data_IF_398346379570
#
_entry.id   IF_398346379570
#
_cell.length_a   1.000
_cell.length_b   1.000
_cell.length_c   1.000
_cell.angle_alpha   90.00
_cell.angle_beta   90.00
_cell.angle_gamma   90.00
#
_symmetry.space_group_name_H-M   'P 1'
#
loop_
_entity.id
_entity.type
_entity.pdbx_description
1 polymer ?
#
# COMPACT_ATOMS: atom_id res chain seq x y z
N UNK A 1 -6.03 -9.45 4.93
CA UNK A 1 -5.61 -8.19 4.94
C UNK A 1 -6.07 -6.93 4.92
N UNK A 2 -7.20 -7.40 3.52
CA UNK A 2 -8.20 -6.08 3.33
C UNK A 2 -8.94 -6.07 4.01
N UNK A 3 -9.85 -6.93 4.79
CA UNK A 3 -10.55 -6.75 6.09
C UNK A 3 -9.70 -6.56 6.98
N UNK A 4 -8.72 -6.10 7.04
CA UNK A 4 -8.07 -5.65 8.74
C UNK A 4 -8.04 -4.23 8.02
N UNK A 5 -7.60 -3.85 6.64
CA UNK A 5 -7.15 -2.70 6.34
C UNK A 5 -8.93 -1.72 6.62
N UNK A 6 -9.85 -2.36 6.60
CA UNK A 6 -10.82 -1.62 6.83
C UNK A 6 -11.15 -0.26 7.97
N UNK A 7 -10.22 -0.85 9.12
CA UNK A 7 -9.88 -0.40 10.23
C UNK A 7 -9.93 1.49 9.60
N UNK A 8 -9.21 1.86 9.15
CA UNK A 8 -9.09 3.30 8.11
C UNK A 8 -10.13 3.90 8.33
N UNK A 9 -10.98 3.24 6.95
CA UNK A 9 -11.77 3.54 6.46
C UNK A 9 -13.17 3.87 7.46
N UNK A 10 -13.27 3.14 8.39
CA UNK A 10 -14.37 3.03 9.65
C UNK A 10 -13.55 3.93 10.49
N UNK A 11 -12.73 4.29 10.40
CA UNK A 11 -12.13 5.36 11.58
C UNK A 11 -11.97 6.79 10.43
N UNK A 12 -12.31 7.16 9.39
CA UNK A 12 -12.65 8.24 8.35
C UNK A 12 -14.19 8.54 9.14
N UNK A 13 -14.57 7.74 8.39
CA UNK A 13 -16.26 7.28 8.33
C UNK A 13 -16.48 8.05 9.85
N UNK A 14 -16.37 7.39 10.98
CA UNK A 14 -16.50 7.61 12.53
C UNK A 14 -16.26 9.05 13.06
N UNK A 15 -14.65 9.67 12.54
CA UNK A 15 -14.46 10.76 13.10
C UNK A 15 -14.69 11.64 12.36
N UNK A 16 -15.48 11.86 11.01
CA UNK A 16 -16.03 12.27 10.53
C UNK A 16 -17.67 12.58 10.69
N UNK A 17 -18.08 11.90 10.99
CA UNK A 17 -19.71 11.36 11.55
C UNK A 17 -19.98 12.10 13.22
N UNK A 18 -18.80 12.00 13.89
CA UNK A 18 -18.54 12.66 15.16
C UNK A 18 -18.24 13.85 15.54
N UNK A 19 -17.10 14.31 14.30
CA UNK A 19 -17.24 15.56 14.17
C UNK A 19 -18.03 16.54 13.69
N UNK A 20 -18.79 16.00 12.90
CA UNK A 20 -20.24 16.80 12.58
C UNK A 20 -21.28 16.66 12.90
N UNK A 21 -21.31 15.48 14.26
CA UNK A 21 -22.73 15.51 15.10
C UNK A 21 -22.74 16.52 16.19
N UNK A 22 -21.11 16.69 16.79
CA UNK A 22 -21.09 17.42 17.80
C UNK A 22 -20.67 19.20 17.36
N UNK A 23 -20.87 19.75 15.98
CA UNK A 23 -20.33 20.90 15.66
C UNK A 23 -21.73 21.70 16.01
N UNK A 24 -23.00 21.96 15.83
CA UNK A 24 -24.18 22.31 16.64
C UNK A 24 -23.82 22.75 18.13
N UNK A 25 -23.20 22.31 18.71
CA UNK A 25 -23.16 22.89 20.43
C UNK A 25 -21.20 23.63 20.21
N UNK A 26 -21.14 23.49 19.22
CA UNK A 26 -20.02 24.75 18.91
C UNK A 26 -18.81 23.43 18.21
N UNK A 27 -17.73 24.94 17.36
CA UNK A 27 -16.76 24.18 16.65
C UNK A 27 -15.61 23.55 17.71
N UNK A 28 -15.01 23.90 19.03
CA UNK A 28 -14.39 23.01 19.52
C UNK A 28 -15.19 22.14 20.13
N UNK A 29 -15.87 21.42 19.67
CA UNK A 29 -16.32 20.26 20.33
C UNK A 29 -16.51 18.83 19.23
N UNK A 30 -15.85 19.25 18.41
CA UNK A 30 -15.40 18.35 17.14
C UNK A 30 -13.72 18.04 17.13
N UNK A 31 -13.20 18.59 18.31
CA UNK A 31 -11.80 18.19 18.73
C UNK A 31 -12.01 17.61 19.87
N UNK A 32 -12.58 17.69 20.44
CA UNK A 32 -12.76 17.22 22.21
C UNK A 32 -13.17 15.74 22.11
N UNK A 33 -14.46 15.51 21.56
CA UNK A 33 -14.79 14.62 21.36
C UNK A 33 -14.06 13.55 21.19
N UNK A 34 -14.00 13.55 19.72
CA UNK A 34 -12.77 12.76 18.64
C UNK A 34 -11.48 12.28 19.46
N UNK A 35 -11.51 13.73 20.37
CA UNK A 35 -9.79 13.21 20.98
C UNK A 35 -10.32 12.44 22.12
N UNK A 36 -11.12 12.39 23.14
CA UNK A 36 -11.77 12.14 24.01
C UNK A 36 -11.77 10.21 23.89
N UNK A 37 -12.22 10.77 22.43
CA UNK A 37 -12.28 8.77 22.41
C UNK A 37 -10.80 8.02 22.13
N UNK A 38 -9.85 8.87 21.21
CA UNK A 38 -8.61 7.94 21.07
C UNK A 38 -7.87 7.95 22.12
N UNK A 39 -7.94 8.91 23.26
CA UNK A 39 -7.67 8.33 24.35
C UNK A 39 -7.97 7.26 25.30
N UNK A 40 -9.45 7.24 25.61
CA UNK A 40 -9.96 6.40 25.77
C UNK A 40 -9.51 4.80 25.09
N UNK A 41 -9.47 4.83 23.85
CA UNK A 41 -8.89 3.92 22.77
C UNK A 41 -7.60 3.88 23.50
N UNK A 42 -6.95 4.62 23.48
CA UNK A 42 -5.56 4.44 23.88
C UNK A 42 -5.10 3.57 25.45
N UNK A 43 -6.07 3.89 26.41
CA UNK A 43 -6.35 3.22 27.51
C UNK A 43 -6.36 1.72 27.52
N UNK A 44 -7.45 1.57 26.93
CA UNK A 44 -7.57 -0.16 26.48
C UNK A 44 -6.48 -0.84 25.55
N UNK A 45 -5.72 0.04 24.75
CA UNK A 45 -4.64 -0.80 24.41
C UNK A 45 -3.35 -0.61 25.26
N UNK A 46 -3.11 -0.15 25.91
CA UNK A 46 -2.01 -0.30 26.98
C UNK A 46 -2.57 -1.54 28.08
N UNK A 47 -4.36 -1.27 28.50
CA UNK A 47 -4.83 -2.25 29.65
C UNK A 47 -4.61 -3.91 29.23
N UNK A 48 -4.64 -3.88 27.48
CA UNK A 48 -5.22 -5.40 27.08
C UNK A 48 -4.52 -5.75 25.94
N UNK A 49 -3.48 -4.96 25.23
CA UNK A 49 -2.72 -5.26 24.16
C UNK A 49 -1.69 -6.10 24.57
N UNK A 50 -1.27 -7.52 24.22
CA UNK A 50 -0.24 -7.85 24.88
C UNK A 50 1.10 -7.64 23.73
N UNK A 51 1.83 -7.07 24.54
CA UNK A 51 3.41 -6.53 23.72
C UNK A 51 4.12 -7.85 22.64
N UNK A 52 4.11 -8.57 23.36
CA UNK A 52 4.28 -9.66 22.41
C UNK A 52 3.33 -11.29 22.13
N UNK A 53 3.43 -11.72 21.34
CA UNK A 53 2.78 -13.14 21.10
C UNK A 53 3.08 -14.27 21.87
N UNK A 54 4.41 -13.82 22.30
CA UNK A 54 4.95 -15.52 23.21
C UNK A 54 4.19 -15.48 24.31
N UNK A 55 3.82 -13.58 25.02
CA UNK A 55 2.93 -13.67 26.11
C UNK A 55 1.42 -14.14 26.07
N UNK A 56 1.05 -14.55 25.16
CA UNK A 56 -0.35 -15.10 24.66
C UNK A 56 -0.26 -16.64 24.36
N UNK A 57 0.91 -17.00 24.09
CA UNK A 57 1.23 -18.32 23.85
C UNK A 57 1.61 -18.85 22.27
N UNK A 58 2.09 -18.32 21.50
CA UNK A 58 2.01 -18.21 19.82
C UNK A 58 3.76 -18.20 20.12
N UNK A 59 4.04 -19.06 19.23
CA UNK A 59 5.79 -19.22 18.89
C UNK A 59 6.19 -17.86 18.01
N UNK A 60 7.11 -17.00 18.82
CA UNK A 60 7.79 -16.11 18.51
C UNK A 60 8.49 -16.47 16.80
N UNK A 61 8.41 -15.49 15.84
CA UNK A 61 9.01 -15.52 14.65
C UNK A 61 10.47 -15.92 14.45
N UNK A 62 10.77 -15.73 15.70
CA UNK A 62 12.95 -16.05 15.73
C UNK A 62 12.39 -17.81 16.50
N UNK A 63 11.96 -18.22 16.28
CA UNK A 63 11.93 -19.56 17.56
C UNK A 63 12.77 -20.74 15.93
N UNK A 64 13.74 -20.56 15.73
CA UNK A 64 14.76 -21.14 15.21
C UNK A 64 14.34 -22.85 15.73
N UNK A 65 13.76 -24.03 15.07
CA UNK A 65 14.08 -25.44 15.81
C UNK A 65 15.68 -25.29 16.67
N UNK A 66 15.87 -25.44 17.53
CA UNK A 66 17.35 -25.89 18.37
C UNK A 66 17.05 -27.68 18.04
N UNK A 67 17.77 -27.57 17.22
CA UNK A 67 17.98 -29.31 17.05
C UNK A 67 18.81 -29.89 18.16
N UNK A 68 18.44 -30.38 19.18
CA UNK A 68 18.77 -30.93 20.42
C UNK A 68 19.51 -32.13 19.43
N UNK A 69 20.49 -32.13 19.77
CA UNK A 69 21.91 -32.70 19.35
C UNK A 69 22.38 -33.36 20.76
N UNK A 70 21.86 -34.41 21.49
CA UNK A 70 22.00 -34.98 22.67
C UNK A 70 23.58 -36.51 21.59
N UNK A 71 24.54 -36.37 22.74
CA UNK A 71 25.27 -37.30 22.59
C UNK A 71 26.91 -36.94 22.38
N UNK A 72 28.11 -37.05 22.60
CA UNK A 72 29.03 -37.98 23.40
C UNK A 72 30.07 -37.33 24.13
N UNK A 73 29.92 -37.39 25.57
CA UNK A 73 31.04 -37.91 26.89
C UNK A 73 32.48 -37.85 26.95
N UNK A 74 33.20 -36.88 27.78
CA UNK A 74 34.62 -37.47 28.25
C UNK A 74 35.46 -36.51 27.58
N UNK A 75 36.28 -36.36 28.74
CA UNK A 75 37.23 -36.33 30.13
C UNK A 75 38.07 -34.85 30.40
N UNK A 76 38.51 -35.12 31.72
CA UNK A 76 39.30 -34.15 32.59
C UNK A 76 40.51 -34.14 32.18
N UNK A 77 41.49 -33.05 32.29
CA UNK A 77 42.42 -32.38 33.79
C UNK A 77 43.54 -31.85 33.84
N UNK A 78 43.28 -30.80 34.68
CA UNK A 78 44.37 -29.79 35.71
C UNK A 78 45.57 -28.76 34.80
N UNK A 79 45.60 -27.53 34.87
CA UNK A 79 46.71 -27.32 35.36
C UNK A 79 46.59 -25.51 35.71
N UNK A 80 46.46 -24.99 36.98
CA UNK A 80 46.73 -23.76 37.61
C UNK A 80 47.78 -22.97 37.24
N UNK A 81 47.25 -21.36 36.52
CA UNK A 81 48.07 -20.48 36.62
C UNK A 81 48.97 -19.85 35.68
N UNK A 82 49.59 -19.14 34.71
CA UNK A 82 49.76 -18.05 35.06
C UNK A 82 49.01 -17.05 33.76
N UNK A 83 48.51 -16.32 33.36
CA UNK A 83 48.17 -15.03 33.05
C UNK A 83 48.53 -14.96 31.33
N UNK A 84 47.76 -14.73 30.32
CA UNK A 84 47.52 -13.01 29.58
C UNK A 84 46.09 -13.52 28.67
N UNK A 85 45.76 -11.90 28.58
CA UNK A 85 44.64 -11.72 27.98
C UNK A 85 43.76 -12.79 26.93
N UNK A 86 42.26 -12.66 27.93
CA UNK A 86 41.02 -12.94 26.78
C UNK A 86 39.87 -11.90 27.15
N UNK A 87 39.54 -11.00 26.42
CA UNK A 87 38.15 -10.08 26.51
C UNK A 87 36.96 -10.78 27.12
N UNK A 88 36.17 -9.66 27.54
CA UNK A 88 34.86 -10.18 27.70
C UNK A 88 34.24 -9.94 25.86
N UNK A 89 34.21 -10.95 25.21
CA UNK A 89 33.34 -11.23 24.33
C UNK A 89 32.12 -11.22 25.14
N UNK A 90 31.40 -9.95 25.09
CA UNK A 90 30.03 -9.67 24.96
C UNK A 90 29.52 -10.28 23.48
N UNK A 91 28.69 -11.31 23.65
CA UNK A 91 28.28 -12.34 22.71
C UNK A 91 26.77 -11.46 22.49
N UNK A 92 26.68 -10.00 22.13
CA UNK A 92 25.25 -9.14 21.21
C UNK A 92 26.55 -8.92 20.39
N UNK A 93 25.73 -10.13 18.85
CA UNK A 93 26.05 -10.24 17.77
C UNK A 93 24.91 -8.52 17.67
N UNK A 94 25.52 -7.49 17.46
CA UNK A 94 24.37 -6.57 17.25
C UNK A 94 24.01 -6.82 15.70
N UNK A 95 23.08 -7.52 15.59
CA UNK A 95 22.22 -7.88 14.18
C UNK A 95 21.76 -6.48 13.58
N UNK A 96 22.97 -5.92 12.74
CA UNK A 96 23.11 -4.88 12.30
C UNK A 96 21.63 -4.54 11.10
N UNK A 97 20.90 -3.84 11.90
CA UNK A 97 19.25 -3.58 11.16
C UNK A 97 19.83 -3.35 9.91
N UNK A 98 19.36 -3.61 8.64
CA UNK A 98 19.42 -2.85 7.05
C UNK A 98 19.32 -1.82 7.57
N UNK A 99 20.61 -0.76 6.63
CA UNK A 99 20.35 0.50 6.45
C UNK A 99 18.84 1.11 5.19
N UNK A 100 18.78 1.99 5.56
CA UNK A 100 17.61 2.97 4.50
C UNK A 100 17.95 2.61 3.45
N UNK A 101 19.55 2.68 2.69
CA UNK A 101 19.90 2.72 1.54
C UNK A 101 19.89 1.27 1.19
N UNK A 102 20.18 0.39 1.86
CA UNK A 102 20.14 -1.05 1.57
C UNK A 102 18.56 -1.50 1.07
N UNK A 103 17.66 -1.00 2.13
CA UNK A 103 16.40 -1.47 1.98
C UNK A 103 15.84 -0.45 0.87
N UNK A 104 15.87 0.46 0.20
CA UNK A 104 15.61 1.07 -0.93
C UNK A 104 16.51 0.53 -2.34
N UNK A 105 17.43 -0.46 -2.09
CA UNK A 105 17.91 -0.96 -3.39
C UNK A 105 17.37 -2.54 -3.44
N UNK A 106 16.69 -2.64 -2.21
CA UNK A 106 15.54 -4.00 -3.00
C UNK A 106 14.59 -3.68 -3.90
N UNK A 107 14.51 -5.01 -4.49
CA UNK A 107 13.49 -4.87 -6.12
C UNK A 107 12.03 -4.28 -5.34
N UNK A 108 11.51 -3.47 -6.38
CA UNK A 108 10.01 -3.12 -6.37
C UNK A 108 9.51 -2.07 -4.57
N UNK A 109 10.76 -2.12 -3.94
CA UNK A 109 10.41 -0.81 -2.76
C UNK A 109 9.87 0.24 -3.27
N UNK A 110 11.12 0.78 -4.37
CA UNK A 110 10.85 2.27 -4.77
C UNK A 110 9.66 2.28 -5.54
N UNK A 111 9.78 1.43 -6.37
CA UNK A 111 8.06 1.57 -7.35
C UNK A 111 7.02 1.65 -6.43
N UNK A 112 6.68 0.34 -5.91
CA UNK A 112 5.19 0.71 -4.85
C UNK A 112 5.63 1.75 -3.67
N UNK A 113 6.86 2.45 -2.70
CA UNK A 113 6.58 3.50 -2.40
C UNK A 113 6.12 5.00 -3.01
N UNK A 114 6.53 4.82 -4.92
CA UNK A 114 6.20 6.37 -5.37
C UNK A 114 4.65 5.93 -5.69
N UNK A 115 4.87 4.33 -5.93
CA UNK A 115 2.95 4.35 -6.54
C UNK A 115 2.08 4.53 -4.88
N UNK A 116 2.49 4.33 -3.96
CA UNK A 116 1.79 4.62 -2.59
C UNK A 116 1.81 5.75 -2.54
N UNK A 117 2.87 6.43 -2.53
CA UNK A 117 3.07 8.35 -2.92
C UNK A 117 1.66 8.62 -3.86
N UNK A 118 1.81 8.54 -4.79
CA UNK A 118 0.22 9.41 -5.51
C UNK A 118 -1.08 8.70 -4.83
N UNK A 119 -1.08 7.01 -5.18
CA UNK A 119 -2.24 6.53 -4.31
C UNK A 119 -2.72 7.48 -3.52
N UNK A 120 -2.17 7.67 -1.86
CA UNK A 120 -2.70 7.94 -0.98
C UNK A 120 -2.53 9.96 -1.21
N UNK A 121 -1.94 10.58 -2.36
CA UNK A 121 -2.02 11.94 -2.65
C UNK A 121 -3.63 12.04 -3.22
N UNK A 122 -3.76 11.37 -4.15
CA UNK A 122 -5.42 10.90 -4.65
C UNK A 122 -6.27 11.05 -3.63
N UNK A 123 -6.73 9.91 -2.47
CA UNK A 123 -6.97 9.15 -1.49
C UNK A 123 -7.10 9.94 -0.71
N UNK A 124 -6.43 10.47 0.00
CA UNK A 124 -6.32 12.24 1.46
C UNK A 124 -6.94 13.43 0.93
N UNK A 125 -6.24 13.92 -1.03
CA UNK A 125 -7.42 14.67 -1.16
C UNK A 125 -8.75 14.56 -1.59
N UNK A 126 -9.42 13.76 -1.93
CA UNK A 126 -10.97 13.17 -1.38
C UNK A 126 -11.05 12.91 -0.37
N UNK A 127 -10.51 12.53 0.71
CA UNK A 127 -10.70 12.57 1.85
C UNK A 127 -11.46 14.18 2.76
N UNK A 128 -10.35 14.64 2.54
CA UNK A 128 -10.07 15.72 3.06
C UNK A 128 -11.21 16.88 2.28
N UNK A 129 -11.16 17.27 0.95
CA UNK A 129 -11.32 18.02 0.39
C UNK A 129 -12.69 17.42 -0.54
N UNK A 130 -13.26 16.71 -0.64
CA UNK A 130 -14.35 15.83 -0.91
C UNK A 130 -15.96 17.17 -0.12
N UNK A 131 -15.79 17.21 1.03
CA UNK A 131 -17.15 17.42 2.03
C UNK A 131 -17.02 19.30 1.47
N UNK A 132 -15.96 20.15 1.30
CA UNK A 132 -16.03 21.06 0.35
C UNK A 132 -16.55 20.96 -1.11
N UNK A 133 -15.94 20.60 -1.68
CA UNK A 133 -16.54 20.05 -2.82
C UNK A 133 -18.06 19.84 -3.31
N UNK A 134 -18.48 19.17 -2.13
CA UNK A 134 -19.80 18.71 -2.23
C UNK A 134 -20.70 19.97 -1.76
N UNK A 135 -20.09 20.76 -0.47
CA UNK A 135 -20.49 21.93 -0.55
C UNK A 135 -20.73 22.96 -2.03
N UNK A 136 -20.19 23.30 -2.36
CA UNK A 136 -19.71 24.20 -3.49
C UNK A 136 -20.52 23.71 -4.80
N UNK A 137 -20.60 22.52 -4.62
CA UNK A 137 -21.32 22.10 -6.36
C UNK A 137 -22.39 21.85 -6.05
N UNK A 138 -23.28 22.28 -7.08
CA UNK A 138 -24.88 21.86 -7.22
C UNK A 138 -25.12 20.52 -7.87
N UNK A 139 -25.84 19.78 -7.13
CA UNK A 139 -26.41 18.56 -7.16
C UNK A 139 -27.45 18.44 -6.86
N UNK A 140 -28.16 17.82 -8.35
CA UNK A 140 -29.55 17.98 -8.97
C UNK A 140 -30.13 18.93 -8.52
N UNK A 141 -29.20 20.32 -8.77
CA UNK A 141 -30.35 21.68 -8.83
C UNK A 141 -30.16 22.32 -7.43
N UNK A 142 -29.89 21.65 -6.36
CA UNK A 142 -29.59 22.23 -4.99
C UNK A 142 -28.01 21.91 -4.58
N UNK A 143 -27.66 23.12 -3.51
CA UNK A 143 -26.70 22.79 -3.02
C UNK A 143 -26.60 22.05 -1.08
N UNK A 144 -26.19 21.36 -1.04
CA UNK A 144 -26.11 20.27 -0.41
C UNK A 144 -24.99 21.16 1.04
N UNK A 145 -25.94 21.17 2.22
CA UNK A 145 -25.37 22.45 3.76
C UNK A 145 -23.74 21.39 4.51
N UNK A 146 -23.18 22.29 4.76
CA UNK A 146 -21.55 21.81 5.16
C UNK A 146 -21.91 20.41 5.79
N UNK A 147 -23.05 20.30 6.75
CA UNK A 147 -23.40 18.75 7.51
C UNK A 147 -23.68 17.99 6.88
N UNK A 148 -24.70 17.90 5.92
CA UNK A 148 -25.03 17.16 4.92
C UNK A 148 -23.89 16.69 4.08
N UNK A 149 -22.82 17.45 3.53
CA UNK A 149 -21.93 17.37 2.56
C UNK A 149 -20.64 16.78 3.48
N UNK A 150 -20.47 16.47 4.36
CA UNK A 150 -19.98 16.17 5.48
C UNK A 150 -20.15 14.84 5.66
N UNK A 151 -21.34 14.57 5.68
CA UNK A 151 -22.33 13.41 6.00
C UNK A 151 -22.26 12.34 4.74
N UNK A 152 -22.14 12.58 3.67
CA UNK A 152 -22.64 12.77 2.08
C UNK A 152 -21.00 11.89 1.53
N UNK A 153 -19.94 12.99 1.76
CA UNK A 153 -18.32 12.33 1.36
C UNK A 153 -17.63 10.66 1.97
N UNK A 154 -18.57 10.69 3.28
CA UNK A 154 -18.29 8.89 4.16
C UNK A 154 -18.54 8.12 2.98
N UNK A 155 -19.70 7.80 1.70
CA UNK A 155 -19.91 7.21 1.14
C UNK A 155 -18.25 7.27 0.34
N UNK A 156 -17.20 7.83 0.07
CA UNK A 156 -15.99 7.82 -0.17
C UNK A 156 -15.62 6.36 0.42
N UNK A 157 -15.75 6.85 1.49
CA UNK A 157 -14.52 5.58 2.60
C UNK A 157 -15.56 4.24 2.36
N UNK A 158 -16.47 4.31 2.60
CA UNK A 158 -17.88 3.09 2.21
C UNK A 158 -17.52 2.32 0.87
N UNK A 159 -17.28 3.13 0.04
CA UNK A 159 -16.79 2.74 -1.07
C UNK A 159 -15.37 1.68 -1.03
N UNK A 160 -14.32 2.92 -0.42
CA UNK A 160 -13.09 2.40 0.01
C UNK A 160 -12.73 1.06 0.82
N UNK A 161 -14.01 0.75 1.89
CA UNK A 161 -13.87 -0.41 2.89
C UNK A 161 -14.12 -1.65 1.24
N UNK A 162 -15.06 -1.49 0.25
CA UNK A 162 -15.54 -2.64 -0.62
C UNK A 162 -14.35 -2.71 -1.57
N UNK A 163 -13.51 -1.47 -1.82
CA UNK A 163 -12.04 -1.69 -2.48
C UNK A 163 -11.25 -2.26 -1.90
N UNK A 164 -11.25 -1.86 -0.78
CA UNK A 164 -9.65 -2.65 -0.16
C UNK A 164 -9.86 -4.08 0.15
N UNK A 165 -11.36 -4.56 0.43
CA UNK A 165 -11.67 -6.02 0.67
C UNK A 165 -11.32 -6.70 -1.19
N UNK A 166 -12.35 -6.20 -1.66
CA UNK A 166 -11.76 -6.52 -2.84
C UNK A 166 -11.01 -6.64 -4.10
N UNK A 167 -9.52 -5.76 -3.69
CA UNK A 167 -8.27 -5.51 -3.78
C UNK A 167 -7.48 -6.35 -3.08
N UNK A 168 -7.40 -6.63 -1.94
CA UNK A 168 -7.28 -7.72 -1.20
C UNK A 168 -7.47 -9.25 -1.73
N UNK A 169 -9.04 -9.60 -2.07
CA UNK A 169 -8.99 -11.01 -2.53
C UNK A 169 -9.14 -11.27 -4.38
N UNK A 170 -8.53 -10.27 -4.82
CA UNK A 170 -8.39 -10.26 -6.55
C UNK A 170 -6.83 -10.42 -6.15
N UNK A 171 -6.51 -9.90 -5.54
CA UNK A 171 -4.54 -10.17 -5.58
C UNK A 171 -4.54 -11.20 -5.20
N UNK A 172 -4.71 -11.94 -3.79
CA UNK A 172 -4.54 -12.85 -3.44
C UNK A 172 -5.10 -14.16 -4.15
N UNK A 173 -6.05 -13.61 -5.16
CA UNK A 173 -6.64 -14.90 -5.75
C UNK A 173 -5.81 -14.91 -7.52
N UNK A 174 -5.18 -14.05 -7.90
CA UNK A 174 -4.42 -13.90 -8.90
C UNK A 174 -2.61 -14.11 -8.60
N UNK A 175 -2.60 -14.00 -7.16
CA UNK A 175 -1.12 -13.80 -6.64
C UNK A 175 -0.60 -12.64 -7.24
N UNK A 176 -1.08 -11.09 -7.53
CA UNK A 176 -0.45 -10.86 -8.19
C UNK A 176 -0.92 -9.44 -7.69
N UNK A 177 -0.13 -9.09 -6.70
CA UNK A 177 0.34 -7.54 -6.08
C UNK A 177 0.45 -5.92 -6.91
N UNK A 178 1.34 -6.01 -7.78
CA UNK A 178 1.10 -5.08 -8.68
C UNK A 178 0.07 -4.94 -9.86
N UNK A 179 -0.22 -6.15 -10.14
CA UNK A 179 -1.00 -5.99 -11.62
C UNK A 179 -2.34 -5.15 -10.96
N UNK A 180 -3.03 -6.34 -9.60
CA UNK A 180 -4.18 -5.41 -8.81
C UNK A 180 -4.13 -3.99 -8.44
N UNK A 181 -3.39 -3.72 -7.72
CA UNK A 181 -3.11 -1.94 -7.89
C UNK A 181 -2.88 -1.32 -8.86
N UNK A 182 -2.48 -1.52 -9.62
CA UNK A 182 -2.12 -0.92 -11.35
C UNK A 182 -3.61 -0.57 -11.84
N UNK A 183 -4.66 -2.03 -11.80
CA UNK A 183 -5.39 -2.20 -12.62
C UNK A 183 -6.51 -0.45 -11.88
N UNK A 184 -6.65 -1.37 -10.37
CA UNK A 184 -6.90 -0.26 -10.04
C UNK A 184 -7.21 1.18 -9.95
N UNK A 185 -5.45 1.24 -9.94
CA UNK A 185 -5.19 2.97 -10.07
C UNK A 185 -5.72 3.50 -11.50
N UNK A 186 -5.98 2.12 -12.68
CA UNK A 186 -5.97 2.35 -14.35
C UNK A 186 -8.07 3.10 -13.63
N UNK A 187 -7.90 2.19 -12.92
CA UNK A 187 -9.89 1.73 -13.34
C UNK A 187 -10.22 3.46 -12.36
N UNK A 188 -9.49 3.77 -11.27
CA UNK A 188 -9.49 5.31 -10.87
C UNK A 188 -9.82 6.32 -11.92
N UNK A 189 -9.27 6.11 -12.81
CA UNK A 189 -9.04 7.47 -13.78
C UNK A 189 -10.42 8.01 -14.42
N UNK A 190 -11.15 7.04 -15.00
CA UNK A 190 -12.48 6.93 -15.85
C UNK A 190 -13.06 6.87 -14.44
N UNK A 191 -13.28 6.43 -13.29
CA UNK A 191 -13.99 6.44 -12.36
C UNK A 191 -13.92 8.35 -11.44
N UNK A 192 -12.61 8.73 -11.60
CA UNK A 192 -12.99 9.93 -11.16
C UNK A 192 -13.41 11.30 -12.52
N UNK A 193 -12.80 11.04 -13.72
CA UNK A 193 -13.17 11.31 -14.63
C UNK A 193 -15.28 11.74 -15.23
N UNK A 194 -15.59 10.72 -14.67
CA UNK A 194 -16.99 10.19 -14.79
C UNK A 194 -17.59 10.77 -13.18
N UNK A 195 -17.76 10.75 -12.37
CA UNK A 195 -17.48 11.50 -10.75
C UNK A 195 -18.27 13.32 -11.43
N UNK A 196 -16.71 13.95 -11.98
CA UNK A 196 -16.66 14.76 -12.35
C UNK A 196 -17.58 15.14 -12.96
N UNK A 197 -17.84 14.65 -14.18
CA UNK A 197 -19.01 15.12 -15.44
C UNK A 197 -20.47 14.57 -15.25
N UNK A 198 -20.68 13.40 -14.31
CA UNK A 198 -22.23 13.16 -14.01
C UNK A 198 -22.42 13.42 -12.90
N UNK A 199 -21.37 13.28 -11.65
CA UNK A 199 -21.51 13.84 -10.13
C UNK A 199 -22.35 14.62 -9.33
N UNK A 200 -22.72 15.74 -10.75
CA UNK A 200 -23.81 16.97 -10.44
C UNK A 200 -25.40 16.20 -10.61
N UNK A 201 -25.48 15.41 -11.48
CA UNK A 201 -26.38 15.81 -11.85
C UNK A 201 -27.80 15.24 -11.30
N UNK A 202 -27.70 13.95 -10.32
CA UNK A 202 -28.48 13.87 -9.57
C UNK A 202 -27.83 13.27 -7.75
N UNK A 203 -27.93 13.26 -6.57
CA UNK A 203 -27.60 12.65 -5.60
C UNK A 203 -27.66 11.26 -5.95
N UNK A 204 -28.39 10.83 -6.14
CA UNK A 204 -28.19 9.46 -6.39
C UNK A 204 -27.18 9.02 -7.74
N UNK A 205 -26.79 9.39 -8.55
CA UNK A 205 -25.33 8.98 -9.54
C UNK A 205 -24.85 10.13 -8.45
N UNK A 206 -24.69 11.15 -7.62
CA UNK A 206 -23.39 11.76 -6.99
C UNK A 206 -22.72 10.24 -6.09
N UNK A 207 -23.60 9.66 -5.26
CA UNK A 207 -23.59 8.82 -4.19
C UNK A 207 -22.99 7.66 -5.07
N UNK A 208 -23.53 6.73 -5.97
CA UNK A 208 -23.02 5.90 -6.67
C UNK A 208 -21.62 5.99 -8.01
N UNK A 209 -21.14 6.75 -8.22
CA UNK A 209 -19.95 7.63 -8.72
C UNK A 209 -19.08 7.78 -7.68
N UNK A 210 -19.41 8.50 -6.75
CA UNK A 210 -18.34 8.60 -5.30
C UNK A 210 -17.97 7.19 -4.51
N UNK A 211 -18.71 6.27 -4.71
CA UNK A 211 -18.31 5.18 -3.75
C UNK A 211 -17.74 4.46 -4.75
N UNK A 212 -17.98 4.11 -6.32
CA UNK A 212 -16.97 3.99 -7.48
C UNK A 212 -15.48 4.41 -7.17
N UNK A 213 -15.51 5.96 -6.75
CA UNK A 213 -14.50 6.03 -6.90
C UNK A 213 -13.35 6.25 -5.64
N UNK A 214 -13.95 6.24 -4.77
CA UNK A 214 -13.83 5.31 -3.38
C UNK A 214 -13.37 4.05 -3.37
N UNK A 215 -13.82 2.96 -3.95
CA UNK A 215 -13.25 1.31 -4.81
C UNK A 215 -12.12 1.90 -4.87
N UNK A 216 -11.70 2.18 -6.43
CA UNK A 216 -10.91 2.12 -7.33
C UNK A 216 -9.47 3.08 -6.42
N UNK A 217 -9.65 3.92 -6.05
CA UNK A 217 -9.09 5.03 -5.33
C UNK A 217 -8.23 4.22 -3.87
N UNK A 218 -9.34 3.86 -3.36
CA UNK A 218 -8.73 3.24 -2.03
C UNK A 218 -7.90 1.31 -2.04
N UNK A 219 -8.16 1.05 -2.98
CA UNK A 219 -7.85 -0.14 -2.92
C UNK A 219 -6.60 -0.43 -2.77
N UNK A 220 -5.65 0.24 -4.14
CA UNK A 220 -4.34 0.07 -4.23
C UNK A 220 -3.38 0.81 -2.75
N UNK A 221 -3.78 1.96 -2.25
CA UNK A 221 -3.51 2.13 -1.14
C UNK A 221 -3.50 0.99 0.37
N UNK A 222 -4.82 0.62 0.22
CA UNK A 222 -4.77 -0.56 1.76
C UNK A 222 -3.89 -2.08 1.22
N UNK A 223 -4.29 -1.91 -0.03
CA UNK A 223 -3.16 -3.41 -0.77
C UNK A 223 -2.05 -3.07 -0.72
N UNK A 224 -1.30 -2.12 -0.82
CA UNK A 224 0.32 -2.13 -0.68
C UNK A 224 0.85 -1.58 0.86
N UNK A 225 -0.36 -0.98 1.54
CA UNK A 225 0.60 -0.55 2.83
C UNK A 225 0.01 -1.80 3.60
N UNK A 226 -0.68 -3.12 3.35
CA UNK A 226 -0.51 -4.21 4.12
C UNK A 226 0.05 -5.49 3.71
N UNK A 227 -0.54 -5.91 2.48
CA UNK A 227 0.25 -6.71 1.79
C UNK A 227 1.18 -6.82 1.26
N UNK A 228 1.66 -5.84 0.16
CA UNK A 228 2.98 -5.39 -0.34
C UNK A 228 3.94 -5.26 0.60
N UNK A 229 3.58 -4.32 1.61
CA UNK A 229 4.56 -4.26 2.59
C UNK A 229 5.01 -5.40 3.57
N UNK A 230 4.17 -6.63 3.59
CA UNK A 230 4.33 -7.72 4.51
C UNK A 230 5.03 -8.78 3.65
N UNK A 231 4.90 -8.69 2.25
CA UNK A 231 5.62 -9.50 1.14
C UNK A 231 6.63 -8.95 1.05
N UNK A 232 7.23 -7.72 1.17
CA UNK A 232 8.55 -6.95 0.27
C UNK A 232 9.38 -7.09 1.82
N UNK A 233 8.40 -7.06 2.91
CA UNK A 233 10.11 -7.45 4.23
C UNK A 233 9.63 -8.54 4.65
N UNK A 234 9.60 -9.71 3.77
CA UNK A 234 9.54 -11.52 3.81
C UNK A 234 10.57 -11.57 2.80
N UNK A 235 10.84 -10.69 1.82
CA UNK A 235 11.66 -11.30 1.15
C UNK A 235 13.15 -12.32 0.89
N UNK A 236 13.40 -13.13 0.44
CA UNK A 236 14.73 -13.91 0.37
C UNK A 236 15.90 -13.42 1.40
N UNK A 237 15.97 -12.58 0.81
CA UNK A 237 17.24 -11.25 0.97
C UNK A 237 16.96 -10.40 2.71
N UNK A 238 15.39 -10.45 3.22
CA UNK A 238 15.15 -10.43 4.85
C UNK A 238 14.93 -11.23 5.35
N UNK A 239 14.57 -12.47 5.20
CA UNK A 239 13.79 -13.59 5.70
C UNK A 239 14.86 -13.70 7.02
N UNK A 240 13.99 -13.35 8.16
CA UNK A 240 13.97 -13.80 9.76
C UNK A 240 15.08 -12.44 10.40
N UNK A 241 14.96 -11.17 9.30
CA UNK A 241 15.06 -9.92 10.09
C UNK A 241 13.76 -9.06 9.95
N UNK A 242 13.47 -8.85 11.60
CA UNK A 242 12.46 -7.86 11.41
C UNK A 242 12.45 -6.61 11.37
N UNK A 243 13.78 -6.13 11.95
CA UNK A 243 14.58 -4.93 11.57
C UNK A 243 14.26 -4.38 9.99
N UNK A 244 14.70 -5.29 9.19
CA UNK A 244 14.49 -5.34 7.94
C UNK A 244 13.23 -4.57 7.46
N UNK A 245 11.87 -5.32 7.58
CA UNK A 245 10.87 -5.62 7.46
C UNK A 245 10.41 -4.43 8.20
N UNK A 246 10.55 -4.00 9.08
CA UNK A 246 10.38 -2.29 9.76
C UNK A 246 10.77 -1.34 8.72
N UNK A 247 12.34 -1.47 8.29
CA UNK A 247 12.40 0.00 7.54
C UNK A 247 12.02 -0.21 6.02
N UNK A 248 11.87 -1.82 5.22
CA UNK A 248 10.75 -1.36 4.19
C UNK A 248 9.21 -0.53 4.39
N UNK A 249 8.24 -1.32 5.25
CA UNK A 249 7.67 -0.86 5.54
C UNK A 249 7.31 1.19 6.03
N UNK A 250 8.54 1.25 6.66
CA UNK A 250 8.80 2.56 7.22
C UNK A 250 9.01 3.44 5.84
N UNK A 251 9.92 2.83 4.68
CA UNK A 251 10.06 3.64 3.65
C UNK A 251 8.65 4.01 2.79
N UNK A 252 8.10 2.53 2.94
CA UNK A 252 6.72 3.07 1.65
C UNK A 252 5.90 3.70 2.66
N UNK A 253 5.58 3.24 3.76
CA UNK A 253 4.33 3.86 4.55
C UNK A 253 4.88 5.16 4.42
N UNK A 254 6.16 5.81 5.32
CA UNK A 254 6.85 7.40 5.24
C UNK A 254 6.93 7.81 3.64
N UNK A 255 7.03 7.28 2.58
CA UNK A 255 6.69 7.92 1.42
C UNK A 255 5.57 7.94 1.13
N UNK A 256 4.14 7.06 0.99
CA UNK A 256 2.64 7.66 0.91
C UNK A 256 2.30 8.45 2.26
N UNK A 257 3.32 8.65 3.49
CA UNK A 257 2.38 9.89 4.13
C UNK A 257 3.02 11.25 3.77
N UNK A 258 3.85 11.58 2.97
CA UNK A 258 4.72 12.76 2.20
C UNK A 258 3.28 12.76 0.75
N UNK A 259 3.14 12.01 0.26
CA UNK A 259 1.79 12.35 -0.60
C UNK A 259 0.21 12.55 0.10
N UNK A 260 -0.01 11.66 0.93
CA UNK A 260 -1.15 12.46 1.68
C UNK A 260 -0.78 14.06 1.98
N UNK A 261 -0.09 14.35 2.51
CA UNK A 261 0.17 15.62 3.23
C UNK A 261 0.24 16.53 1.61
N UNK A 262 0.93 16.68 0.85
CA UNK A 262 1.27 16.77 -0.54
C UNK A 262 -0.16 17.29 -1.31
N UNK A 263 -1.10 16.03 -2.14
CA UNK A 263 -2.47 16.32 -2.55
C UNK A 263 -3.52 17.46 -1.95
N UNK A 264 -3.42 17.38 -0.40
CA UNK A 264 -4.18 18.35 0.09
C UNK A 264 -3.70 19.89 -0.16
N UNK A 265 -2.84 19.73 0.18
CA UNK A 265 -1.72 21.09 0.00
C UNK A 265 -2.30 21.68 -1.51
N UNK A 266 -2.37 21.34 -2.71
CA UNK A 266 -1.65 21.39 -3.85
C UNK A 266 -2.83 21.77 -3.93
N UNK A 267 -4.21 21.30 -3.43
CA UNK A 267 -5.91 21.25 -4.09
C UNK A 267 -6.00 22.41 -3.14
N UNK A 268 -5.27 22.59 -2.28
CA UNK A 268 -5.63 24.31 -1.39
C UNK A 268 -5.41 25.59 -2.76
N UNK A 269 -4.50 25.36 -3.26
CA UNK A 269 -3.84 26.49 -4.28
C UNK A 269 -4.73 25.82 -5.74
N UNK A 270 -5.04 24.65 -6.19
CA UNK A 270 -5.72 24.84 -7.59
C UNK A 270 -7.30 24.66 -7.75
N UNK A 271 -7.88 24.67 -6.21
CA UNK A 271 -9.21 24.51 -6.23
C UNK A 271 -9.58 26.65 -6.43
N UNK A 272 -8.44 27.27 -6.45
CA UNK A 272 -8.59 28.72 -6.79
C UNK A 272 -8.87 29.00 -8.26
N UNK A 273 -8.31 28.05 -8.81
CA UNK A 273 -8.49 27.64 -10.62
C UNK A 273 -9.58 27.28 -10.96
N UNK A 274 -10.01 26.81 -10.44
CA UNK A 274 -11.85 25.68 -10.40
C UNK A 274 -10.94 24.17 -9.98
N UNK A 275 -12.30 23.51 -10.04
CA UNK A 275 -12.43 22.06 -9.47
C UNK A 275 -11.77 21.16 -10.80
N UNK A 276 -12.27 21.61 -11.69
CA UNK A 276 -11.08 20.52 -12.93
C UNK A 276 -10.02 20.50 -13.16
N UNK A 277 -9.04 21.55 -12.52
CA UNK A 277 -7.45 21.60 -12.20
C UNK A 277 -7.22 20.40 -11.02
N UNK A 278 -8.05 20.94 -10.26
CA UNK A 278 -8.42 19.79 -8.94
C UNK A 278 -8.24 17.98 -9.58
N UNK A 279 -8.99 17.67 -10.27
CA UNK A 279 -9.71 16.70 -10.84
C UNK A 279 -8.92 16.37 -11.85
N UNK A 280 -8.06 17.08 -12.77
CA UNK A 280 -6.80 16.68 -13.74
C UNK A 280 -5.35 16.51 -12.77
N UNK A 281 -5.34 16.92 -11.76
CA UNK A 281 -4.17 16.61 -11.00
C UNK A 281 -4.49 15.30 -10.22
N UNK A 282 -5.41 14.67 -9.70
CA UNK A 282 -5.90 13.31 -9.46
C UNK A 282 -5.81 12.63 -10.39
N UNK A 283 -6.40 12.58 -11.57
CA UNK A 283 -6.34 12.20 -12.62
C UNK A 283 -4.85 11.68 -12.97
N UNK A 284 -3.71 12.35 -13.36
CA UNK A 284 -2.17 12.95 -13.49
C UNK A 284 -1.53 11.82 -12.46
N UNK A 285 -2.03 12.33 -10.81
CA UNK A 285 -1.45 11.17 -9.76
C UNK A 285 -1.80 9.93 -9.82
N UNK A 286 -3.20 9.56 -10.47
CA UNK A 286 -3.43 8.34 -10.75
C UNK A 286 -2.81 7.30 -12.13
N UNK A 287 -2.63 7.96 -12.92
CA UNK A 287 -2.06 7.85 -14.28
C UNK A 287 -0.62 7.55 -13.41
N UNK A 288 0.14 8.50 -13.27
CA UNK A 288 1.56 8.08 -12.82
C UNK A 288 1.94 6.93 -11.95
N UNK A 289 0.64 6.91 -11.11
CA UNK A 289 1.18 5.66 -9.91
C UNK A 289 0.75 4.04 -10.70
N UNK A 290 0.13 4.07 -11.74
CA UNK A 290 -0.03 2.83 -12.62
C UNK A 290 1.47 2.96 -13.21
N UNK A 291 1.61 3.65 -13.99
CA UNK A 291 3.29 3.62 -14.78
C UNK A 291 4.17 3.26 -14.07
N UNK A 292 4.35 3.42 -12.68
CA UNK A 292 5.61 3.07 -11.62
C UNK A 292 5.21 1.73 -11.69
N UNK A 293 4.48 1.40 -11.83
CA UNK A 293 3.82 -0.40 -11.48
C UNK A 293 4.03 -0.99 -12.66
N UNK A 294 4.06 -0.32 -13.61
CA UNK A 294 4.45 -1.45 -15.50
C UNK A 294 5.20 -2.27 -15.60
N UNK A 295 6.06 -2.03 -14.83
CA UNK A 295 7.46 -3.31 -15.50
C UNK A 295 7.46 -4.18 -14.08
N UNK A 296 6.81 -3.99 -12.75
CA UNK A 296 6.24 -4.96 -11.90
C UNK A 296 5.52 -5.91 -12.64
N UNK A 297 4.38 -5.05 -13.36
CA UNK A 297 2.92 -5.91 -14.11
C UNK A 297 3.59 -6.89 -15.13
N UNK A 298 4.43 -6.77 -15.91
CA UNK A 298 5.65 -7.06 -16.49
C UNK A 298 5.74 -8.44 -16.47
N UNK A 299 6.92 -8.51 -15.24
CA UNK A 299 7.40 -9.02 -13.92
C UNK A 299 6.44 -10.31 -14.01
N UNK A 300 4.98 -10.03 -13.28
CA UNK A 300 4.58 -10.28 -12.74
C UNK A 300 3.48 -11.82 -13.76
N UNK A 301 3.01 -10.87 -14.99
CA UNK A 301 2.31 -11.70 -16.27
C UNK A 301 3.30 -12.80 -17.11
N UNK A 302 4.47 -12.04 -17.08
CA UNK A 302 5.74 -13.36 -17.64
C UNK A 302 5.58 -14.55 -16.90
N UNK A 303 6.02 -13.93 -15.74
CA UNK A 303 6.46 -15.17 -14.87
C UNK A 303 5.02 -16.13 -14.96
N UNK A 304 4.02 -15.97 -15.02
CA UNK A 304 2.44 -16.43 -14.89
C UNK A 304 2.71 -16.97 -16.20
N UNK A 305 3.22 -16.77 -17.25
CA UNK A 305 2.64 -17.08 -18.74
C UNK A 305 3.74 -18.23 -18.77
N UNK A 306 5.21 -18.12 -17.90
CA UNK A 306 5.81 -19.19 -18.57
C UNK A 306 5.86 -20.76 -17.57
N UNK A 307 5.24 -20.24 -16.23
CA UNK A 307 4.49 -21.56 -15.60
C UNK A 307 3.98 -22.29 -16.29
N UNK A 308 4.74 -23.74 -17.30
CA UNK A 308 4.01 -24.69 -17.88
C UNK A 308 2.87 -25.50 -17.37
N UNK A 309 1.93 -25.93 -18.19
CA UNK A 309 0.57 -26.55 -17.64
C UNK A 309 1.80 -27.94 -16.97
N UNK A 310 0.94 -28.32 -15.83
CA UNK A 310 1.34 -29.64 -15.07
C UNK A 310 1.16 -30.79 -16.14
N UNK A 311 2.51 -31.49 -16.88
CA UNK A 311 2.03 -32.47 -17.76
C UNK A 311 2.01 -33.88 -16.44
N UNK A 312 0.17 -34.12 -16.24
CA UNK A 312 -0.23 -35.07 -15.96
C UNK A 312 0.80 -36.66 -16.96
N UNK A 313 1.20 -36.98 -16.33
CA UNK A 313 2.11 -38.41 -16.21
C UNK A 313 1.15 -39.42 -16.73
N UNK A 314 1.10 -39.78 -18.44
CA UNK A 314 0.10 -40.31 -18.83
C UNK A 314 0.73 -40.42 -20.51
N UNK A 315 0.77 -42.02 -20.69
CA UNK A 315 1.96 -41.98 -21.97
C UNK A 315 1.09 -42.18 -23.03
N UNK A 316 1.67 -41.65 -24.46
CA UNK A 316 2.28 -42.25 -25.62
C UNK A 316 1.87 -40.99 -26.82
N UNK A 317 2.94 -40.49 -27.45
CA UNK A 317 2.84 -40.09 -28.90
C UNK A 317 1.81 -39.57 -29.52
N UNK A 318 2.55 -38.82 -30.58
CA UNK A 318 2.53 -38.65 -32.07
C UNK A 318 1.37 -37.43 -32.40
N UNK A 319 2.09 -36.26 -32.90
CA UNK A 319 1.85 -34.92 -33.98
C UNK A 319 1.18 -33.72 -33.65
N UNK A 320 2.13 -33.04 -34.02
CA UNK A 320 1.35 -31.66 -34.79
C UNK A 320 1.25 -30.25 -34.53
N UNK A 321 2.06 -29.67 -35.09
CA UNK A 321 1.97 -28.15 -35.40
C UNK A 321 1.25 -27.08 -34.25
N UNK A 322 2.10 -26.23 -33.75
CA UNK A 322 1.25 -25.07 -33.70
C UNK A 322 1.87 -24.17 -32.24
N UNK A 323 3.30 -23.62 -31.91
CA UNK A 323 3.26 -22.84 -30.64
C UNK A 323 4.30 -22.32 -31.52
N UNK A 324 3.67 -21.33 -32.09
CA UNK A 324 4.33 -19.73 -33.00
C UNK A 324 3.07 -18.32 -32.61
N UNK A 325 4.35 -17.26 -32.00
CA UNK A 325 3.34 -15.76 -31.76
C UNK A 325 3.75 -15.24 -30.73
N UNK A 326 3.12 -15.91 -29.46
CA UNK A 326 2.80 -14.69 -28.08
C UNK A 326 4.40 -14.44 -27.24
N UNK A 327 5.67 -15.32 -27.44
CA UNK A 327 6.92 -15.37 -26.64
C UNK A 327 7.52 -14.07 -27.13
N UNK A 328 7.22 -13.70 -28.47
CA UNK A 328 7.89 -12.77 -29.55
C UNK A 328 7.84 -11.51 -29.23
N UNK A 329 6.93 -11.40 -28.89
CA UNK A 329 5.99 -10.01 -28.44
C UNK A 329 6.64 -9.49 -27.19
N UNK A 330 6.52 -10.38 -26.22
CA UNK A 330 7.00 -9.25 -24.50
C UNK A 330 8.40 -9.78 -24.86
N UNK A 331 9.39 -10.53 -25.73
CA UNK A 331 10.67 -10.08 -25.80
C UNK A 331 10.82 -9.12 -26.97
N UNK A 332 9.72 -8.41 -27.65
CA UNK A 332 10.64 -6.98 -28.73
C UNK A 332 10.31 -6.37 -27.47
N UNK A 333 8.81 -6.02 -26.61
CA UNK A 333 8.56 -4.79 -25.67
C UNK A 333 9.75 -5.39 -24.61
N UNK A 334 10.54 -5.84 -24.39
CA UNK A 334 11.63 -5.80 -23.39
C UNK A 334 12.54 -5.38 -23.89
N UNK A 335 13.11 -6.24 -25.41
CA UNK A 335 14.28 -4.90 -26.51
C UNK A 335 14.23 -3.44 -26.28
N UNK A 336 12.80 -3.30 -27.02
CA UNK A 336 12.70 -1.89 -27.01
C UNK A 336 12.74 -1.09 -25.89
N UNK A 337 12.21 -1.75 -24.23
CA UNK A 337 12.47 -0.66 -23.29
C UNK A 337 14.45 -0.74 -23.26
N UNK A 338 14.65 -1.73 -22.87
CA UNK A 338 15.96 -1.98 -22.51
C UNK A 338 17.00 -0.99 -23.57
N UNK A 339 16.90 -1.18 -24.55
CA UNK A 339 17.21 -0.30 -26.16
C UNK A 339 16.52 1.37 -25.25
N UNK A 340 15.66 1.75 -25.26
CA UNK A 340 15.40 2.90 -24.40
C UNK A 340 16.12 3.32 -23.33
N UNK A 341 16.22 2.68 -22.30
CA UNK A 341 16.70 2.97 -20.65
C UNK A 341 18.43 3.15 -21.22
N UNK A 342 19.27 1.92 -21.77
CA UNK A 342 20.48 2.36 -22.42
C UNK A 342 20.53 3.84 -23.32
N UNK A 343 20.11 3.97 -23.83
CA UNK A 343 20.01 5.16 -24.88
C UNK A 343 19.74 6.74 -23.73
N UNK A 344 18.99 6.72 -22.51
CA UNK A 344 18.86 7.72 -21.65
C UNK A 344 19.99 7.40 -20.73
N UNK A 345 20.77 6.84 -20.19
CA UNK A 345 21.54 5.81 -19.27
C UNK A 345 22.79 6.82 -19.91
N UNK A 346 22.86 6.95 -20.93
CA UNK A 346 24.39 7.46 -22.11
C UNK A 346 24.31 8.87 -22.32
N UNK A 347 23.10 9.27 -22.57
CA UNK A 347 22.53 10.85 -22.49
C UNK A 347 22.69 11.56 -20.88
N UNK A 348 22.88 10.86 -19.89
CA UNK A 348 22.74 11.31 -18.50
C UNK A 348 24.15 11.64 -17.88
N UNK A 349 25.14 10.20 -19.11
CA UNK A 349 26.30 10.26 -18.90
C UNK A 349 27.25 10.90 -19.78
N UNK A 350 27.08 11.66 -20.62
CA UNK A 350 27.68 12.76 -21.61
C UNK A 350 26.92 14.28 -20.79
N UNK A 351 26.58 14.38 -20.16
CA UNK A 351 25.99 15.84 -19.60
C UNK A 351 27.14 15.96 -17.89
N UNK A 352 27.59 15.20 -17.41
CA UNK A 352 29.29 15.36 -16.18
C UNK A 352 30.44 15.08 -17.14
#
# INVERSE_FOLDING_TARGET
MGIWNAHTSVGNISGSLLAAAVLDYGWGWSFIVPGALIASSGVLVYLFLPAYPEDIGYAGANASPKLDSAESQNQKFNAVVVETNSGFKEGSSSRKGVGLFEACSIPGVIPFALCLFFSKLVAYTFLYWLPFYLSQTEIGGEYVSVKSAGNLSTLFDVGGIFGGILAGYISDKLNARATTAASFMSAAIPSMLLYRAYGHISSNMNIVLMMIAGLFVNGPYALITTAVSADLGTHSSLRGDSRALATVTAIIDGTGSVGAALGPLLTGFLSTKGWDAVFIMLTVGALIAALLLLRLVIAEITEKTQKPIPVSHGQQSLEGNGVENYSTDAYRVLSFLNAYEMKHSYLLLSHI
#
